data_IF_927662329980
#
_entry.id   IF_927662329980
#
_cell.length_a   1.000
_cell.length_b   1.000
_cell.length_c   1.000
_cell.angle_alpha   90.00
_cell.angle_beta   90.00
_cell.angle_gamma   90.00
#
_symmetry.space_group_name_H-M   'P 1'
#
loop_
_entity.id
_entity.type
_entity.pdbx_description
1 polymer ?
#
# COMPACT_ATOMS: atom_id res chain seq x y z
N UNK A 1 -10.81 19.96 8.75
CA UNK A 1 -10.71 17.86 9.40
C UNK A 1 -10.79 17.88 10.73
N UNK A 2 -12.08 17.36 11.17
CA UNK A 2 -12.52 17.74 12.63
C UNK A 2 -11.68 16.59 13.25
N UNK A 3 -10.79 16.54 14.31
CA UNK A 3 -10.18 15.63 15.53
C UNK A 3 -10.90 14.21 15.44
N UNK A 4 -12.12 14.11 14.71
CA UNK A 4 -12.95 12.86 15.06
C UNK A 4 -12.55 11.74 13.87
N UNK A 5 -12.57 12.66 12.70
CA UNK A 5 -12.28 11.93 11.41
C UNK A 5 -10.52 11.48 11.12
N UNK A 6 -10.53 10.97 12.36
CA UNK A 6 -8.70 10.53 12.42
C UNK A 6 -8.48 9.15 11.40
N UNK A 7 -8.22 9.26 10.10
CA UNK A 7 -7.41 7.82 9.91
C UNK A 7 -6.86 7.14 11.09
N UNK A 8 -8.09 6.09 11.91
CA UNK A 8 -7.63 5.00 11.99
C UNK A 8 -6.35 4.36 11.65
N UNK A 9 -5.43 4.77 11.65
CA UNK A 9 -3.93 4.07 11.85
C UNK A 9 -4.60 2.78 12.50
N UNK A 10 -4.41 1.73 12.01
CA UNK A 10 -4.36 0.47 13.25
C UNK A 10 -3.12 -0.04 12.85
N UNK A 11 -2.85 -0.28 14.64
CA UNK A 11 -1.31 -1.45 14.60
C UNK A 11 -0.96 -2.01 13.75
N UNK A 12 -0.14 -2.59 13.16
CA UNK A 12 0.29 -3.31 11.95
C UNK A 12 1.73 -3.60 12.40
N UNK A 13 2.34 -4.50 13.45
CA UNK A 13 3.96 -4.72 13.74
C UNK A 13 3.88 -5.49 12.06
N UNK A 14 4.71 -4.35 11.53
CA UNK A 14 5.84 -5.26 10.16
C UNK A 14 7.48 -5.18 10.98
N UNK A 15 7.48 -4.83 12.01
CA UNK A 15 9.01 -4.85 13.46
C UNK A 15 8.67 -6.04 13.46
N UNK A 16 9.24 -7.18 13.07
CA UNK A 16 8.85 -8.56 13.42
C UNK A 16 9.80 -9.54 12.57
N UNK A 17 11.53 -9.55 13.04
CA UNK A 17 12.22 -10.57 12.70
C UNK A 17 12.75 -10.19 11.19
N UNK A 18 12.14 -9.61 9.99
CA UNK A 18 12.21 -9.05 8.78
C UNK A 18 11.91 -7.78 8.43
N UNK A 19 12.77 -7.12 8.64
CA UNK A 19 12.00 -5.78 8.26
C UNK A 19 12.18 -5.55 6.88
N UNK A 20 12.21 -6.28 5.99
CA UNK A 20 12.27 -6.64 4.63
C UNK A 20 10.73 -7.16 4.08
N UNK A 21 10.21 -6.60 3.35
CA UNK A 21 8.91 -7.27 2.79
C UNK A 21 8.86 -7.27 1.01
N UNK A 22 8.01 -8.15 1.05
CA UNK A 22 7.96 -7.98 -0.93
C UNK A 22 6.11 -7.31 -0.83
N UNK A 23 6.32 -6.29 -1.24
CA UNK A 23 4.86 -5.62 -1.91
C UNK A 23 4.37 -6.17 -2.75
N UNK A 24 2.40 -6.77 -2.54
CA UNK A 24 1.90 -7.46 -3.42
C UNK A 24 1.41 -5.92 -4.44
N UNK A 25 2.19 -5.87 -5.39
CA UNK A 25 1.43 -5.05 -6.81
C UNK A 25 -0.27 -5.12 -6.79
N UNK A 26 -0.70 -4.24 -7.81
CA UNK A 26 -2.65 -4.67 -7.37
C UNK A 26 -2.75 -3.50 -8.70
N UNK A 27 -3.26 -3.75 -9.94
CA UNK A 27 -3.50 -3.23 -10.82
C UNK A 27 -2.29 -2.10 -11.64
N UNK A 28 -1.12 -2.71 -11.26
CA UNK A 28 0.37 -1.69 -11.54
C UNK A 28 0.01 -1.43 -13.21
N UNK A 29 0.10 -2.20 -13.87
CA UNK A 29 -0.64 -1.98 -15.66
C UNK A 29 -1.28 -0.59 -15.53
N UNK A 30 -1.65 -0.26 -14.86
CA UNK A 30 -3.08 1.07 -14.86
C UNK A 30 -1.88 2.12 -14.34
N UNK A 31 -1.01 2.05 -13.33
CA UNK A 31 -0.09 2.70 -12.77
C UNK A 31 0.50 3.53 -13.58
N UNK A 32 0.85 4.86 -13.36
CA UNK A 32 1.49 5.85 -13.89
C UNK A 32 3.14 5.68 -13.43
N UNK A 33 3.45 4.52 -12.02
CA UNK A 33 4.70 4.77 -11.25
C UNK A 33 4.87 3.62 -12.24
N UNK A 34 3.99 2.70 -12.33
CA UNK A 34 4.45 0.98 -12.72
C UNK A 34 3.95 0.41 -13.71
N UNK A 35 3.48 1.49 -14.57
CA UNK A 35 2.75 1.04 -15.83
C UNK A 35 3.58 1.16 -17.37
N UNK A 36 5.15 0.96 -16.84
CA UNK A 36 5.90 0.83 -17.94
C UNK A 36 7.00 -0.09 -17.71
N UNK A 37 6.48 -0.70 -16.56
CA UNK A 37 6.94 -2.39 -16.21
C UNK A 37 7.19 -3.60 -16.85
N UNK A 38 7.70 -4.38 -17.51
CA UNK A 38 7.52 -5.32 -18.45
C UNK A 38 6.33 -6.56 -17.82
N UNK A 39 5.83 -7.09 -18.98
CA UNK A 39 4.57 -8.04 -18.59
C UNK A 39 5.33 -9.17 -17.27
N UNK A 40 4.18 -8.93 -16.30
CA UNK A 40 4.43 -9.88 -15.04
C UNK A 40 5.39 -9.61 -14.56
N UNK A 41 5.73 -8.57 -14.55
CA UNK A 41 6.83 -7.52 -13.40
C UNK A 41 6.08 -8.11 -11.73
N UNK A 42 4.66 -7.86 -12.07
CA UNK A 42 4.07 -8.43 -10.23
C UNK A 42 4.86 -9.64 -9.53
N UNK A 43 4.78 -10.97 -10.35
CA UNK A 43 5.96 -11.82 -9.97
C UNK A 43 7.37 -11.50 -9.39
N UNK A 44 7.77 -10.64 -10.34
CA UNK A 44 9.06 -10.72 -10.05
C UNK A 44 9.53 -9.18 -8.86
N UNK A 45 8.67 -8.66 -8.99
CA UNK A 45 8.77 -7.12 -7.95
C UNK A 45 8.06 -8.04 -6.52
N UNK A 46 7.26 -9.08 -6.54
CA UNK A 46 6.87 -10.01 -5.19
C UNK A 46 7.61 -11.14 -4.73
N UNK A 47 8.77 -11.36 -5.74
CA UNK A 47 9.36 -12.04 -5.23
C UNK A 47 10.65 -11.74 -4.87
N UNK A 48 11.62 -10.52 -5.12
CA UNK A 48 13.00 -9.94 -5.36
C UNK A 48 13.05 -8.58 -5.03
N UNK A 49 11.76 -7.89 -5.09
CA UNK A 49 12.14 -6.27 -4.54
C UNK A 49 11.63 -6.12 -3.04
N UNK A 50 12.64 -6.36 -2.15
CA UNK A 50 12.58 -6.29 -1.30
C UNK A 50 12.52 -4.80 -0.58
N UNK A 51 11.58 -4.16 0.29
CA UNK A 51 11.06 -2.83 0.48
C UNK A 51 11.45 -2.97 2.23
N UNK A 52 11.65 -1.36 2.88
CA UNK A 52 12.22 -1.34 4.10
C UNK A 52 10.49 -0.90 4.90
N UNK A 53 10.37 -1.39 5.99
CA UNK A 53 9.16 -1.01 6.84
C UNK A 53 9.68 -0.10 7.74
N UNK A 54 9.16 1.19 8.10
CA UNK A 54 9.60 1.88 9.42
C UNK A 54 8.84 2.36 10.38
N UNK A 55 7.41 1.37 10.09
CA UNK A 55 6.45 2.28 10.97
C UNK A 55 5.95 0.66 11.63
N UNK A 56 5.08 1.53 12.85
CA UNK A 56 4.15 1.05 13.52
C UNK A 56 2.58 0.46 13.60
N UNK A 57 2.06 1.25 12.10
CA UNK A 57 1.10 1.65 12.13
C UNK A 57 0.22 1.76 10.43
N UNK A 58 -0.39 1.24 10.02
CA UNK A 58 -0.83 1.30 8.58
C UNK A 58 -2.66 1.08 8.64
N UNK A 59 -2.67 1.67 7.21
CA UNK A 59 -4.47 1.89 6.35
C UNK A 59 -4.33 -0.27 6.35
N UNK A 60 -5.39 -0.49 6.60
CA UNK A 60 -6.56 -1.84 6.72
C UNK A 60 -6.77 -2.08 4.98
N UNK A 61 -6.47 -2.71 4.33
CA UNK A 61 -7.01 -2.21 2.64
C UNK A 61 -8.47 -2.40 2.35
N UNK A 62 -8.79 -3.27 3.84
CA UNK A 62 -10.85 -3.70 3.89
C UNK A 62 -11.26 -2.30 4.46
N UNK A 63 -10.60 -1.46 5.30
CA UNK A 63 -11.36 -0.12 5.33
C UNK A 63 -11.08 0.67 4.52
N UNK A 64 -10.09 0.94 3.90
CA UNK A 64 -9.82 1.95 2.76
C UNK A 64 -10.87 1.53 1.75
N UNK A 65 -10.73 0.39 1.27
CA UNK A 65 -12.33 -0.15 0.84
C UNK A 65 -13.53 0.17 0.84
N UNK A 66 -13.76 -0.32 2.05
CA UNK A 66 -15.07 -0.22 2.98
C UNK A 66 -15.67 1.15 3.11
N UNK A 67 -14.87 1.58 4.34
CA UNK A 67 -15.11 2.29 5.17
C UNK A 67 -14.65 3.77 4.59
N UNK A 68 -13.86 4.41 3.39
CA UNK A 68 -13.70 5.10 3.25
C UNK A 68 -13.30 5.60 1.80
N UNK A 69 -14.85 6.19 1.11
CA UNK A 69 -15.05 6.42 -0.29
C UNK A 69 -14.05 7.65 -0.55
N UNK A 70 -14.27 8.70 0.28
CA UNK A 70 -13.30 9.83 0.00
C UNK A 70 -11.47 9.65 -0.53
N UNK A 71 -10.83 8.15 -0.04
CA UNK A 71 -9.66 7.83 -0.43
C UNK A 71 -9.62 7.13 -1.13
N UNK A 72 -10.44 5.89 -1.53
CA UNK A 72 -10.94 5.06 -2.97
C UNK A 72 -11.20 5.71 -4.04
N UNK A 73 -12.05 7.39 -4.12
CA UNK A 73 -12.24 7.90 -4.96
C UNK A 73 -10.54 8.66 -5.50
N UNK A 74 -10.12 9.23 -4.69
CA UNK A 74 -8.77 9.97 -4.67
C UNK A 74 -7.97 9.03 -5.37
N UNK A 75 -7.77 8.17 -4.88
CA UNK A 75 -6.39 7.03 -4.79
C UNK A 75 -6.53 5.60 -4.96
N UNK A 76 -5.81 5.09 -6.21
CA UNK A 76 -5.82 3.80 -6.35
C UNK A 76 -4.78 3.24 -5.59
N UNK A 77 -5.27 2.10 -4.98
CA UNK A 77 -4.20 1.19 -4.72
C UNK A 77 -3.41 0.46 -5.28
N UNK A 78 -2.01 0.86 -5.63
CA UNK A 78 -0.83 0.39 -6.10
C UNK A 78 -0.41 -0.74 -6.14
N UNK A 79 -0.18 -0.94 -4.71
CA UNK A 79 0.50 -2.15 -3.95
C UNK A 79 -0.07 -2.44 -2.62
N UNK A 80 -0.08 -3.40 -1.74
CA UNK A 80 -0.33 -3.80 -0.75
C UNK A 80 0.48 -4.70 0.13
N UNK A 81 0.92 -4.70 1.70
CA UNK A 81 1.59 -5.69 2.21
C UNK A 81 1.04 -6.27 3.20
N UNK A 82 1.34 -7.98 3.22
CA UNK A 82 0.47 -8.56 4.39
C UNK A 82 1.56 -8.01 5.78
N UNK A 83 0.65 -7.89 7.05
CA UNK A 83 1.38 -7.88 8.20
C UNK A 83 1.68 -9.31 8.78
N UNK A 84 2.38 -9.44 9.97
CA UNK A 84 2.30 -10.48 11.06
C UNK A 84 1.60 -11.39 11.39
N UNK A 85 0.23 -10.41 11.69
CA UNK A 85 -0.83 -10.88 11.65
C UNK A 85 -1.90 -11.32 10.54
N UNK A 86 -1.28 -11.74 9.07
CA UNK A 86 -1.52 -12.02 8.18
C UNK A 86 -2.85 -10.70 7.32
N UNK A 87 -2.77 -9.77 8.05
CA UNK A 87 -4.11 -8.42 7.48
C UNK A 87 -3.21 -8.03 6.42
N UNK A 88 -3.61 -7.51 5.45
CA UNK A 88 -3.61 -6.60 4.12
C UNK A 88 -3.89 -5.15 4.61
N UNK A 89 -2.32 -4.55 4.26
CA UNK A 89 -2.25 -3.11 4.74
C UNK A 89 -2.00 -2.33 3.17
N UNK A 90 -2.22 -1.06 3.11
CA UNK A 90 -2.14 -0.14 1.91
C UNK A 90 -0.67 -0.15 1.97
N UNK A 91 0.24 -0.59 1.10
CA UNK A 91 1.40 0.13 1.14
C UNK A 91 1.95 1.20 -0.21
N UNK A 92 1.09 0.96 -0.85
CA UNK A 92 1.64 2.03 -2.08
C UNK A 92 0.41 2.78 -2.91
N UNK A 93 0.17 4.26 -2.65
CA UNK A 93 -1.05 4.49 -3.76
C UNK A 93 -0.59 5.53 -4.51
N UNK A 94 -1.48 5.82 -5.70
CA UNK A 94 -1.28 6.94 -6.07
C UNK A 94 -2.56 8.19 -6.72
N UNK A 95 -2.97 9.02 -7.19
CA UNK A 95 -4.32 9.86 -7.26
C UNK A 95 -4.53 9.46 -8.63
N UNK A 96 -5.82 9.56 -8.99
CA UNK A 96 -6.24 9.01 -9.85
C UNK A 96 -5.77 10.18 -11.19
N UNK A 97 -6.03 11.52 -11.11
CA UNK A 97 -5.92 12.62 -11.48
C UNK A 97 -5.07 13.36 -11.36
N UNK A 98 -3.91 13.72 -10.33
CA UNK A 98 -3.24 14.14 -9.89
C UNK A 98 -1.79 13.45 -9.94
N UNK A 99 -0.82 14.01 -10.34
CA UNK A 99 0.59 13.56 -9.97
C UNK A 99 0.97 13.25 -8.50
N UNK A 100 0.37 13.09 -7.29
CA UNK A 100 0.21 12.54 -6.19
C UNK A 100 0.54 11.00 -6.31
N UNK A 101 1.56 10.69 -5.53
CA UNK A 101 2.18 8.89 -5.35
C UNK A 101 2.46 9.23 -3.75
N UNK A 102 2.13 7.67 -2.90
CA UNK A 102 2.46 7.72 -1.63
C UNK A 102 2.80 6.57 -1.25
N UNK A 103 4.07 6.44 -0.74
CA UNK A 103 4.93 4.54 -0.46
C UNK A 103 4.70 4.58 1.82
N UNK A 104 4.40 3.76 1.80
CA UNK A 104 4.46 3.33 3.34
C UNK A 104 5.79 3.07 3.66
N UNK A 105 6.43 2.51 2.68
CA UNK A 105 7.55 1.97 3.02
C UNK A 105 8.77 2.70 2.33
N UNK A 106 10.16 2.49 2.62
CA UNK A 106 10.97 3.17 2.32
C UNK A 106 12.07 2.31 1.23
#
# INVERSE_FOLDING_TARGET
>A
LRSDDKLVLKRSPLMGKNDTVYPMMKEYERSRVFGDLPENSEWYYSKYISVINLHNWGIWLSDYLFNRPELKNFYRVIAYEQDDNKRMIVSAIEAFNYPFYAYQFH
#
